data_IF_820469828235
#
_entry.id   IF_820469828235
#
_cell.length_a   1.000
_cell.length_b   1.000
_cell.length_c   1.000
_cell.angle_alpha   90.00
_cell.angle_beta   90.00
_cell.angle_gamma   90.00
#
_symmetry.space_group_name_H-M   'P 1'
#
loop_
_entity.id
_entity.type
_entity.pdbx_description
1 polymer ?
#
# COMPACT_ATOMS: atom_id res chain seq x y z
N UNK A 1 -5.49 -22.88 13.65
CA UNK A 1 -5.00 -21.33 13.80
C UNK A 1 -5.41 -20.96 12.67
N UNK A 2 -6.04 -19.94 11.97
CA UNK A 2 -7.46 -19.50 11.52
C UNK A 2 -6.50 -19.21 9.79
N UNK A 3 -6.21 -20.28 9.09
CA UNK A 3 -5.34 -19.95 7.86
C UNK A 3 -5.59 -18.10 7.53
N UNK A 4 -6.36 -17.93 7.74
CA UNK A 4 -6.71 -16.46 7.22
C UNK A 4 -5.67 -15.28 8.17
N UNK A 5 -5.77 -15.50 8.85
CA UNK A 5 -4.57 -15.01 9.95
C UNK A 5 -2.89 -15.46 10.39
N UNK A 6 -2.55 -16.45 9.17
CA UNK A 6 -1.35 -16.93 8.93
C UNK A 6 -0.21 -16.15 8.48
N UNK A 7 0.72 -15.73 9.30
CA UNK A 7 2.11 -15.35 8.70
C UNK A 7 3.19 -15.56 8.14
N UNK A 8 2.45 -17.11 7.41
CA UNK A 8 3.34 -17.34 6.73
C UNK A 8 3.44 -16.93 5.21
N UNK A 9 4.58 -16.82 5.05
CA UNK A 9 5.13 -16.15 3.19
C UNK A 9 4.28 -16.71 2.36
N UNK A 10 3.68 -16.40 0.82
CA UNK A 10 3.25 -17.07 0.11
C UNK A 10 4.33 -17.81 -0.54
N UNK A 11 3.63 -19.40 -0.85
CA UNK A 11 4.52 -20.30 -1.30
C UNK A 11 5.62 -19.46 -2.87
N UNK A 12 5.03 -18.63 -3.36
CA UNK A 12 5.65 -17.71 -4.83
C UNK A 12 5.84 -16.78 -5.05
N UNK A 13 5.89 -16.14 -3.13
CA UNK A 13 6.38 -14.56 -3.24
C UNK A 13 8.01 -14.55 -3.72
N UNK A 14 8.15 -13.77 -4.93
CA UNK A 14 9.01 -13.44 -5.60
C UNK A 14 10.03 -12.49 -4.63
N UNK A 15 9.58 -11.60 -3.69
CA UNK A 15 10.03 -11.32 -2.89
C UNK A 15 10.73 -11.63 -1.23
N UNK A 16 10.37 -13.39 -1.17
CA UNK A 16 10.25 -13.97 -0.15
C UNK A 16 11.88 -14.14 0.31
N UNK A 17 13.24 -14.21 -0.70
CA UNK A 17 14.47 -14.24 -0.56
C UNK A 17 15.64 -12.90 -0.48
N UNK A 18 14.45 -11.63 -0.08
CA UNK A 18 15.17 -10.48 -0.25
C UNK A 18 16.16 -10.58 0.63
N UNK A 19 17.43 -10.02 0.70
CA UNK A 19 18.28 -9.70 1.66
C UNK A 19 17.86 -8.72 2.89
N UNK A 20 16.90 -7.31 2.49
CA UNK A 20 16.36 -6.15 3.41
C UNK A 20 15.39 -6.93 3.70
N UNK A 21 15.20 -6.16 5.14
CA UNK A 21 13.95 -5.86 5.79
C UNK A 21 13.85 -4.70 6.07
N UNK A 22 12.10 -4.24 6.49
CA UNK A 22 11.99 -3.02 6.89
C UNK A 22 12.57 -2.70 7.62
N UNK A 23 12.47 -1.20 7.94
CA UNK A 23 13.17 -0.47 9.15
C UNK A 23 12.18 -0.86 10.48
N UNK A 24 11.20 -0.65 10.08
CA UNK A 24 9.84 -0.88 11.32
C UNK A 24 9.15 -2.17 10.65
N UNK A 25 8.83 -2.69 11.57
CA UNK A 25 7.59 -3.97 11.51
C UNK A 25 5.84 -3.37 10.97
N UNK A 26 5.64 -3.91 10.49
CA UNK A 26 3.95 -2.85 9.95
C UNK A 26 3.17 -2.90 11.29
N UNK A 27 3.23 -3.81 12.29
CA UNK A 27 2.79 -3.60 13.94
C UNK A 27 3.30 -2.26 14.41
N UNK A 28 5.05 -1.74 14.49
CA UNK A 28 5.08 -0.69 14.84
C UNK A 28 5.14 0.53 14.06
N UNK A 29 4.54 0.27 12.93
CA UNK A 29 4.44 1.45 11.82
C UNK A 29 3.89 2.70 12.77
N UNK A 30 2.64 2.59 12.89
CA UNK A 30 1.33 3.55 13.78
C UNK A 30 2.49 4.08 14.84
N UNK A 31 3.22 3.53 15.68
CA UNK A 31 3.73 4.12 16.63
C UNK A 31 5.18 5.15 16.10
N UNK A 32 5.68 4.47 14.63
CA UNK A 32 7.03 4.67 14.72
C UNK A 32 6.13 6.20 13.34
N UNK A 33 5.59 5.94 12.97
CA UNK A 33 5.05 7.32 11.94
C UNK A 33 3.50 7.86 12.50
N UNK A 34 3.05 8.15 13.49
CA UNK A 34 1.64 8.56 14.02
C UNK A 34 0.50 9.31 13.19
N UNK A 35 1.65 10.40 12.28
CA UNK A 35 1.37 11.36 11.83
C UNK A 35 0.89 10.99 10.28
N UNK A 36 1.52 10.41 9.99
CA UNK A 36 1.56 9.30 8.35
C UNK A 36 0.42 8.52 8.14
N UNK A 37 0.41 7.87 9.23
CA UNK A 37 -0.90 6.74 10.05
C UNK A 37 -1.85 7.31 10.06
N UNK A 38 -2.11 8.25 10.32
CA UNK A 38 -3.57 8.91 10.95
C UNK A 38 -3.81 9.47 9.78
N UNK A 39 -2.78 10.33 9.02
CA UNK A 39 -3.69 11.06 7.67
C UNK A 39 -3.82 10.25 6.91
N UNK A 40 -2.78 8.93 6.50
CA UNK A 40 -3.87 7.62 5.31
C UNK A 40 -4.57 7.57 6.15
N UNK A 41 -5.28 6.95 6.97
CA UNK A 41 -6.41 6.52 7.54
C UNK A 41 -7.56 7.51 6.96
N UNK A 42 -7.01 8.86 7.26
CA UNK A 42 -8.24 9.97 6.92
C UNK A 42 -8.59 10.82 5.25
N UNK A 43 -7.25 10.67 5.29
CA UNK A 43 -7.13 11.44 3.47
C UNK A 43 -6.15 10.22 2.92
N UNK A 44 -6.87 8.84 2.40
CA UNK A 44 -5.52 8.48 2.10
C UNK A 44 -5.24 8.84 0.50
N UNK A 45 -5.92 9.16 -0.17
CA UNK A 45 -5.56 9.98 -1.44
C UNK A 45 -4.51 10.74 -1.44
N UNK A 46 -4.46 11.99 -0.27
CA UNK A 46 -3.74 13.23 0.21
C UNK A 46 -2.09 12.09 0.07
N UNK A 47 -2.10 11.43 1.23
CA UNK A 47 -0.88 10.63 1.62
C UNK A 47 -0.55 10.02 0.78
N UNK A 48 -1.42 9.09 -0.32
CA UNK A 48 -0.67 8.04 -1.25
C UNK A 48 0.18 9.13 -2.51
N UNK A 49 -0.44 10.31 -3.05
CA UNK A 49 0.04 11.28 -3.83
C UNK A 49 1.03 11.83 -2.97
N UNK A 50 1.49 11.91 -1.93
CA UNK A 50 2.97 12.27 -1.66
C UNK A 50 3.88 11.49 -1.78
N UNK A 51 3.57 10.15 -0.68
CA UNK A 51 4.54 9.09 -0.86
C UNK A 51 4.61 8.68 -2.11
N UNK A 52 4.10 8.40 -2.58
CA UNK A 52 4.71 8.08 -3.97
C UNK A 52 5.23 8.70 -4.94
N UNK A 53 5.19 10.23 -4.52
CA UNK A 53 6.09 11.65 -5.07
C UNK A 53 7.65 11.20 -4.17
N UNK A 54 7.24 10.90 -3.14
CA UNK A 54 8.95 10.74 -2.60
C UNK A 54 9.51 9.17 -2.88
N UNK A 55 8.93 8.32 -3.03
CA UNK A 55 8.81 7.00 -3.47
C UNK A 55 9.97 7.51 -4.80
N UNK A 56 9.12 8.05 -5.81
CA UNK A 56 9.72 8.45 -6.87
C UNK A 56 11.04 9.66 -6.79
N UNK A 57 11.77 9.62 -6.01
CA UNK A 57 12.15 11.14 -5.49
C UNK A 57 12.06 12.27 -6.43
N UNK A 58 10.56 12.36 -6.04
CA UNK A 58 10.34 13.72 -6.74
C UNK A 58 10.45 13.50 -8.40
N UNK A 59 10.76 12.53 -9.29
CA UNK A 59 11.00 12.94 -10.57
C UNK A 59 9.90 12.12 -10.57
N UNK A 60 8.60 13.08 -11.57
CA UNK A 60 7.71 12.12 -12.34
C UNK A 60 7.45 12.04 -13.80
N UNK A 61 9.29 12.35 -13.63
CA UNK A 61 9.28 11.14 -15.37
C UNK A 61 9.74 9.93 -15.64
N UNK A 62 9.74 9.40 -14.17
CA UNK A 62 9.94 8.08 -13.62
C UNK A 62 8.39 7.47 -13.35
N UNK A 63 7.14 8.13 -13.65
CA UNK A 63 5.88 7.83 -13.11
C UNK A 63 5.32 6.63 -14.08
N UNK A 64 4.81 5.71 -13.88
CA UNK A 64 3.90 5.27 -14.43
C UNK A 64 2.33 4.68 -13.95
N UNK A 65 1.67 4.29 -14.14
CA UNK A 65 0.32 3.95 -13.65
C UNK A 65 0.49 2.77 -12.97
N UNK A 66 0.66 2.78 -11.29
CA UNK A 66 0.75 1.73 -10.46
C UNK A 66 2.10 1.10 -10.41
N UNK A 67 2.76 1.50 -11.15
CA UNK A 67 3.69 0.92 -11.91
C UNK A 67 4.33 -0.24 -12.30
N UNK A 68 3.19 -0.47 -13.10
CA UNK A 68 3.22 -1.40 -14.03
C UNK A 68 2.63 -2.74 -13.25
N UNK A 69 2.90 -2.81 -11.85
CA UNK A 69 2.95 -3.76 -11.14
C UNK A 69 1.15 -4.25 -10.82
N UNK A 70 0.35 -3.27 -11.76
CA UNK A 70 -1.75 -3.97 -11.53
C UNK A 70 -1.50 -3.86 -13.24
N UNK A 71 -0.46 -3.97 -13.97
CA UNK A 71 -0.90 -4.71 -15.32
C UNK A 71 -1.10 -5.87 -15.93
N UNK A 72 -2.67 -6.05 -16.64
CA UNK A 72 -3.31 -7.24 -16.54
C UNK A 72 -4.10 -7.50 -15.31
N UNK A 73 -3.95 -7.17 -14.59
CA UNK A 73 -5.06 -7.13 -13.28
C UNK A 73 -6.44 -6.68 -12.87
N UNK A 74 -6.46 -5.74 -13.88
CA UNK A 74 -7.27 -4.75 -14.32
C UNK A 74 -7.42 -4.47 -15.83
N UNK A 75 -8.86 -4.66 -16.51
CA UNK A 75 -8.97 -4.74 -17.67
C UNK A 75 -8.52 -3.25 -18.51
N UNK A 76 -8.60 -2.31 -17.76
CA UNK A 76 -8.51 -0.92 -18.04
C UNK A 76 -7.11 -0.46 -17.96
N UNK A 77 -6.40 -0.83 -16.98
CA UNK A 77 -5.43 -0.22 -16.78
C UNK A 77 -4.16 -0.69 -17.05
N UNK A 78 -3.31 -0.27 -17.85
CA UNK A 78 -2.03 -0.79 -18.62
C UNK A 78 -1.37 0.36 -18.42
N UNK A 79 -0.21 0.33 -17.76
CA UNK A 79 1.11 1.07 -17.29
C UNK A 79 1.82 1.44 -19.17
N UNK A 80 2.11 2.67 -19.07
CA UNK A 80 2.11 3.22 -20.40
C UNK A 80 1.52 3.93 -21.33
N UNK A 81 0.08 3.86 -21.11
CA UNK A 81 -1.14 4.20 -21.87
C UNK A 81 -1.99 4.79 -21.55
N UNK A 82 -1.91 4.80 -20.54
CA UNK A 82 -3.33 5.92 -19.28
C UNK A 82 -2.47 7.53 -19.73
N UNK A 83 -1.89 7.87 -21.06
CA UNK A 83 -1.09 9.54 -21.03
C UNK A 83 -0.41 9.80 -20.06
N UNK A 84 0.25 9.06 -19.05
CA UNK A 84 1.03 9.24 -18.43
C UNK A 84 2.61 9.82 -18.48
N UNK A 85 2.62 9.79 -19.68
CA UNK A 85 4.04 10.83 -20.53
C UNK A 85 3.39 12.37 -20.64
N UNK A 86 2.41 11.89 -20.67
CA UNK A 86 1.94 13.26 -21.19
C UNK A 86 1.47 14.23 -19.60
N UNK A 87 0.69 13.41 -19.14
CA UNK A 87 0.37 14.15 -17.34
C UNK A 87 0.57 13.14 -16.56
N UNK A 88 1.91 13.02 -15.87
CA UNK A 88 1.82 12.04 -14.92
C UNK A 88 1.49 12.56 -13.30
N UNK A 89 1.38 13.73 -13.07
CA UNK A 89 0.62 14.63 -11.89
C UNK A 89 -1.13 14.58 -11.66
N UNK A 90 -1.64 14.24 -13.19
CA UNK A 90 -2.74 14.07 -13.11
C UNK A 90 -3.28 12.12 -13.08
N UNK A 91 -2.79 11.96 -13.39
CA UNK A 91 -2.17 10.23 -13.83
C UNK A 91 -2.49 9.57 -12.30
N UNK A 92 -1.45 10.18 -11.55
CA UNK A 92 -0.74 10.51 -10.23
C UNK A 92 -2.65 10.30 -9.05
N UNK A 93 -3.35 11.64 -9.27
CA UNK A 93 -3.95 11.94 -9.08
C UNK A 93 -5.61 11.48 -9.00
N UNK A 94 -5.51 10.41 -10.51
CA UNK A 94 -6.82 9.74 -10.80
C UNK A 94 -6.63 8.15 -10.26
N UNK A 95 -5.31 8.28 -10.20
CA UNK A 95 -4.84 6.24 -9.33
C UNK A 95 -5.31 6.64 -7.91
N UNK A 96 -4.61 7.73 -6.84
CA UNK A 96 -4.94 7.74 -5.74
C UNK A 96 -6.52 8.08 -5.72
N UNK A 97 -7.10 8.55 -5.88
CA UNK A 97 -8.99 8.58 -6.09
C UNK A 97 -9.78 7.24 -6.60
N UNK A 98 -9.37 6.79 -7.39
CA UNK A 98 -9.87 5.88 -8.19
C UNK A 98 -9.66 4.59 -8.02
N UNK A 99 -8.42 4.23 -7.55
CA UNK A 99 -7.81 3.20 -7.05
C UNK A 99 -6.78 2.90 -6.22
N UNK A 100 -7.26 3.87 -5.12
CA UNK A 100 -6.28 3.88 -3.95
C UNK A 100 -5.55 2.44 -2.97
N UNK A 101 -6.36 1.41 -3.43
CA UNK A 101 -5.71 0.34 -2.94
C UNK A 101 -4.46 -0.71 -3.76
N UNK A 102 -4.77 -0.29 -4.83
CA UNK A 102 -3.87 -0.72 -5.95
C UNK A 102 -2.50 0.24 -5.30
N UNK A 103 -2.48 1.91 -5.89
CA UNK A 103 -1.96 2.64 -5.83
C UNK A 103 -1.16 2.32 -4.55
N UNK A 104 -1.07 2.32 -3.55
CA UNK A 104 -0.87 1.94 -2.05
C UNK A 104 0.17 1.10 -1.96
N UNK A 105 -0.65 -0.38 -2.65
CA UNK A 105 0.15 -1.82 -3.10
C UNK A 105 1.69 -1.74 -3.56
N UNK A 106 0.98 -1.15 -5.12
CA UNK A 106 1.99 -0.65 -5.81
C UNK A 106 3.26 0.37 -5.26
N UNK A 107 2.80 1.51 -4.98
CA UNK A 107 3.71 1.94 -4.09
C UNK A 107 4.75 1.01 -2.76
N UNK A 108 4.22 0.30 -2.29
CA UNK A 108 5.15 -0.49 -1.10
C UNK A 108 5.74 -1.55 -2.15
N UNK A 109 5.29 -2.20 -3.13
CA UNK A 109 5.87 -2.99 -4.13
C UNK A 109 6.98 -2.07 -4.67
N UNK A 110 7.01 -1.12 -5.19
CA UNK A 110 7.59 -0.59 -5.91
C UNK A 110 9.10 -0.34 -4.52
N UNK A 111 8.94 0.14 -3.30
CA UNK A 111 10.29 0.55 -2.49
C UNK A 111 10.46 -0.79 -1.96
N UNK A 112 9.88 -1.75 -1.79
CA UNK A 112 10.11 -3.44 -1.52
C UNK A 112 11.39 -4.26 -2.74
N UNK A 113 10.85 -3.80 -4.07
CA UNK A 113 11.71 -4.55 -5.34
C UNK A 113 13.03 -3.39 -5.33
N UNK A 114 12.80 -2.15 -5.06
CA UNK A 114 13.99 -0.92 -5.35
C UNK A 114 14.62 -1.19 -4.12
N UNK A 115 14.63 -1.84 -2.54
CA UNK A 115 15.85 -1.61 -2.25
C UNK A 115 15.62 -3.06 -1.31
N UNK A 116 15.11 -4.55 -2.11
CA UNK A 116 15.41 -5.60 -2.16
C UNK A 116 14.84 -5.83 -0.69
N UNK A 117 13.63 -6.00 -0.16
CA UNK A 117 12.49 -5.84 1.18
C UNK A 117 11.96 -7.17 1.25
N UNK A 118 12.37 -7.57 2.01
CA UNK A 118 11.11 -8.96 2.32
C UNK A 118 9.98 -8.66 3.27
N UNK A 119 8.43 -8.87 2.64
CA UNK A 119 7.78 -8.40 3.84
C UNK A 119 8.01 -9.27 5.03
N UNK A 120 7.53 -8.36 6.14
CA UNK A 120 7.20 -9.15 7.62
C UNK A 120 6.53 -9.87 7.97
N UNK A 121 6.41 -10.81 9.12
CA UNK A 121 5.41 -11.80 8.98
C UNK A 121 4.03 -11.27 9.77
N UNK A 122 4.25 -9.83 9.85
CA UNK A 122 2.65 -8.97 10.23
C UNK A 122 2.35 -8.49 9.12
N UNK A 123 2.68 -7.86 8.17
CA UNK A 123 2.46 -7.55 6.62
C UNK A 123 1.36 -9.01 6.47
N UNK A 124 2.19 -9.80 6.37
CA UNK A 124 1.18 -11.25 5.91
C UNK A 124 -0.13 -11.48 6.33
N UNK A 125 -0.23 -11.61 7.84
CA UNK A 125 -0.91 -11.38 8.79
C UNK A 125 -2.12 -10.33 8.68
N UNK A 126 -1.95 -9.18 8.80
CA UNK A 126 -2.97 -8.10 8.73
C UNK A 126 -3.47 -8.34 7.34
N UNK A 127 -2.50 -7.81 6.58
CA UNK A 127 -2.95 -7.50 4.97
C UNK A 127 -3.43 -9.39 4.74
N UNK A 128 -4.05 -10.48 5.07
CA UNK A 128 -4.68 -11.70 4.91
C UNK A 128 -5.76 -11.46 5.43
N UNK A 129 -6.07 -10.75 7.37
CA UNK A 129 -6.73 -10.78 7.58
C UNK A 129 -7.69 -9.30 7.33
N UNK A 130 -7.01 -8.42 6.57
CA UNK A 130 -8.05 -7.55 6.10
C UNK A 130 -8.74 -7.97 4.63
N UNK A 131 -7.87 -8.91 3.73
CA UNK A 131 -8.79 -9.29 2.40
C UNK A 131 -9.74 -10.27 2.75
N UNK A 132 -9.98 -11.05 3.75
CA UNK A 132 -11.27 -11.69 4.64
C UNK A 132 -11.92 -10.61 5.38
N UNK A 133 -11.97 -10.05 5.66
CA UNK A 133 -12.81 -9.17 6.04
C UNK A 133 -13.90 -8.25 5.24
N UNK A 134 -12.69 -8.29 3.47
CA UNK A 134 -13.53 -7.51 2.56
C UNK A 134 -13.75 -8.46 2.03
N UNK A 135 -13.69 -9.62 1.71
CA UNK A 135 -14.28 -11.07 1.60
C UNK A 135 -15.65 -11.16 2.46
N UNK A 136 -15.48 -11.38 3.02
CA UNK A 136 -17.04 -11.51 3.93
C UNK A 136 -17.98 -10.37 4.21
N UNK A 137 -17.77 -8.82 3.93
CA UNK A 137 -18.33 -7.84 3.45
C UNK A 137 -19.09 -8.32 2.51
N UNK A 138 -18.37 -8.29 1.20
CA UNK A 138 -18.83 -8.41 0.05
C UNK A 138 -19.59 -9.70 -0.16
N UNK A 139 -19.13 -11.01 0.69
CA UNK A 139 -20.60 -11.62 0.75
C UNK A 139 -21.48 -11.69 1.69
N UNK A 140 -21.72 -10.70 2.20
CA UNK A 140 -22.56 -10.43 3.25
C UNK A 140 -23.72 -9.21 2.75
N UNK A 141 -22.71 -8.91 1.49
CA UNK A 141 -23.53 -7.37 0.74
C UNK A 141 -24.14 -8.34 -0.12
N UNK A 142 -23.87 -9.33 -1.08
CA UNK A 142 -24.15 -9.99 -1.93
C UNK A 142 -25.63 -10.71 -1.79
N UNK A 143 -25.47 -11.32 -0.21
CA UNK A 143 -27.05 -12.13 0.44
C UNK A 143 -27.59 -10.88 0.80
N UNK A 144 -27.48 -10.05 1.28
CA UNK A 144 -28.68 -9.14 1.80
C UNK A 144 -29.46 -8.41 0.74
N UNK A 145 -28.89 -8.78 -0.71
CA UNK A 145 -29.25 -8.23 -2.44
C UNK A 145 -31.28 -9.78 -2.42
N UNK A 146 -30.80 -11.28 -1.67
CA UNK A 146 -31.22 -11.80 -1.81
C UNK A 146 -32.56 -12.14 -0.78
N UNK A 147 -31.53 -11.93 0.78
CA UNK A 147 -32.73 -11.64 1.68
C UNK A 147 -32.47 -10.83 2.60
N UNK A 148 -33.54 -9.85 2.73
CA UNK A 148 -33.84 -8.13 2.99
C UNK A 148 -33.20 -8.08 4.69
N UNK A 149 -33.29 -9.50 5.15
CA UNK A 149 -33.19 -9.35 6.93
C UNK A 149 -31.37 -9.67 7.34
N UNK A 150 -31.25 -9.44 6.26
CA UNK A 150 -29.55 -9.41 6.60
C UNK A 150 -28.88 -8.02 6.20
N UNK A 151 -29.75 -7.25 6.14
CA UNK A 151 -29.15 -5.30 5.66
C UNK A 151 -28.51 -5.49 6.64
N UNK A 152 -29.15 -5.22 7.99
CA UNK A 152 -27.93 -4.50 9.26
C UNK A 152 -26.65 -5.53 9.34
N UNK A 153 -27.06 -6.45 9.34
CA UNK A 153 -25.62 -7.34 9.29
C UNK A 153 -24.45 -6.70 8.10
N UNK A 154 -24.99 -7.00 6.48
CA UNK A 154 -24.24 -6.48 5.58
C UNK A 154 -23.69 -4.86 6.17
N UNK A 155 -24.45 -4.13 6.80
CA UNK A 155 -23.76 -2.45 6.86
C UNK A 155 -22.99 -2.68 7.74
N UNK A 156 -23.19 -3.42 8.96
CA UNK A 156 -22.22 -3.84 9.88
C UNK A 156 -20.83 -4.00 9.66
N UNK A 157 -20.88 -4.98 8.11
CA UNK A 157 -19.81 -5.84 7.81
C UNK A 157 -19.16 -4.77 7.13
N UNK A 158 -19.93 -3.97 6.58
CA UNK A 158 -19.11 -2.95 5.47
C UNK A 158 -18.63 -2.14 6.20
N UNK A 159 -19.43 -1.53 7.55
CA UNK A 159 -18.42 -0.45 8.44
C UNK A 159 -17.27 -0.76 9.48
N UNK A 160 -16.88 -2.21 9.48
CA UNK A 160 -15.91 -3.05 9.68
C UNK A 160 -15.02 -3.25 8.67
N UNK A 161 -15.27 -3.95 7.94
CA UNK A 161 -14.29 -3.86 6.41
C UNK A 161 -13.62 -2.55 5.88
N UNK A 162 -14.78 -1.22 6.13
CA UNK A 162 -13.90 0.19 5.91
C UNK A 162 -12.66 0.55 6.98
N UNK A 163 -13.04 0.02 8.10
CA UNK A 163 -12.12 0.53 9.29
C UNK A 163 -10.80 -0.40 9.38
N UNK A 164 -11.08 -2.05 9.03
CA UNK A 164 -9.76 -2.46 9.02
C UNK A 164 -9.22 -2.31 7.81
N UNK A 165 -9.69 -2.03 6.40
CA UNK A 165 -8.92 -1.28 5.44
C UNK A 165 -8.58 0.34 5.51
N UNK A 166 -8.69 1.11 6.14
CA UNK A 166 -8.46 2.13 6.20
C UNK A 166 -7.46 2.15 7.17
N UNK A 167 -7.32 1.40 8.53
CA UNK A 167 -6.50 1.12 9.52
C UNK A 167 -5.26 0.50 8.52
N UNK A 168 -5.66 -1.00 7.91
CA UNK A 168 -4.45 -1.05 6.87
C UNK A 168 -3.74 -0.74 6.17
N UNK A 169 -4.56 -0.24 4.95
CA UNK A 169 -3.61 1.18 4.41
C UNK A 169 -2.43 2.30 5.18
N UNK A 170 -3.52 2.81 6.12
CA UNK A 170 -1.98 3.38 7.11
C UNK A 170 -1.25 3.00 7.87
N UNK A 171 -0.89 1.52 8.22
CA UNK A 171 0.15 0.83 8.26
C UNK A 171 1.25 1.10 7.78
N UNK A 172 0.80 0.10 6.24
CA UNK A 172 1.36 0.23 5.44
C UNK A 172 2.52 1.46 4.76
N UNK A 173 1.34 2.52 4.76
CA UNK A 173 1.63 3.50 4.04
C UNK A 173 2.77 4.47 5.07
N UNK A 174 2.42 4.09 6.38
CA UNK A 174 3.68 4.83 7.50
C UNK A 174 4.96 4.22 7.40
N UNK A 175 4.56 2.47 7.27
CA UNK A 175 5.93 1.88 7.11
C UNK A 175 6.73 1.95 5.62
N UNK A 176 6.23 2.42 5.19
CA UNK A 176 6.92 3.00 3.34
C UNK A 176 7.32 4.61 4.05
N UNK A 177 6.83 5.17 4.07
CA UNK A 177 7.53 6.61 4.96
C UNK A 177 8.60 6.47 6.13
N UNK A 178 8.38 5.47 7.01
CA UNK A 178 9.70 5.81 7.96
C UNK A 178 10.83 5.08 7.25
N UNK A 179 10.73 3.84 5.86
CA UNK A 179 11.52 3.30 4.98
C UNK A 179 12.14 4.57 4.62
N UNK A 180 11.56 5.00 3.79
CA UNK A 180 11.80 6.35 2.83
C UNK A 180 12.50 7.68 3.31
N UNK A 181 11.94 7.93 4.34
CA UNK A 181 13.09 9.02 5.39
C UNK A 181 14.26 8.07 5.73
N UNK A 182 14.11 7.05 6.03
CA UNK A 182 15.86 6.50 6.81
C UNK A 182 16.64 6.24 5.21
N UNK A 183 15.94 6.06 4.20
CA UNK A 183 16.84 6.02 3.05
C UNK A 183 17.37 7.49 2.41
N UNK A 184 16.40 8.27 2.40
CA UNK A 184 16.76 9.89 1.91
C UNK A 184 17.98 10.00 3.19
N UNK A 185 17.55 10.21 4.45
CA UNK A 185 19.25 10.89 5.16
C UNK A 185 20.68 9.95 5.25
N UNK A 186 20.37 8.49 4.45
CA UNK A 186 21.59 7.53 4.54
C UNK A 186 22.08 8.69 2.73
N UNK A 187 21.16 8.83 2.13
CA UNK A 187 21.60 9.75 0.17
C UNK A 187 22.53 10.86 0.79
N UNK A 188 21.79 11.67 2.00
CA UNK A 188 22.22 13.55 2.01
C UNK A 188 23.80 12.79 2.82
N UNK A 189 23.79 12.26 3.94
CA UNK A 189 24.55 12.06 4.46
C UNK A 189 25.99 11.35 3.55
N UNK A 190 25.56 11.04 2.22
CA UNK A 190 26.65 9.93 1.72
C UNK A 190 26.88 11.42 0.54
N UNK A 191 26.69 12.43 0.05
CA UNK A 191 26.46 13.34 -0.39
C UNK A 191 27.11 14.70 0.40
N UNK A 192 27.08 14.68 1.73
CA UNK A 192 27.83 15.93 2.56
C UNK A 192 29.14 15.02 2.79
N UNK A 193 29.32 13.98 2.46
CA UNK A 193 30.91 13.28 3.37
C UNK A 193 31.93 13.15 1.13
N UNK A 194 31.01 13.01 0.32
CA UNK A 194 31.60 13.09 -1.00
C UNK A 194 31.86 14.95 -1.53
N UNK A 195 31.06 15.68 -0.91
CA UNK A 195 31.26 17.28 -0.86
C UNK A 195 32.54 17.93 -0.12
N UNK A 196 32.86 16.70 1.15
CA UNK A 196 33.94 17.14 2.00
C UNK A 196 35.33 16.34 1.54
N UNK A 197 35.37 15.61 0.58
CA UNK A 197 36.70 15.19 0.13
C UNK A 197 37.13 15.99 -0.91
#
# INVERSE_FOLDING_TARGET
MCILCSGEPVEDDVRKNNIGTFQVGMMKAPSADPLCCLGSCLCPCCAQIIIRRKALHYDMSNYTCCQGYMDGTLPCVRSGKCGESSCPNGCLCLEAFCCNGCAVSATRMMVMDRYQLQPDKWDNRIIRCNNCIQLASCVCSLLSICISELGNLADIMQCIAQCTYATTQGCMTAQVNVELNEREKTFEVQEEVMDRV
#
